data_IF_054008074205
#
_entry.id   IF_054008074205
#
_cell.length_a   1.000
_cell.length_b   1.000
_cell.length_c   1.000
_cell.angle_alpha   90.00
_cell.angle_beta   90.00
_cell.angle_gamma   90.00
#
_symmetry.space_group_name_H-M   'P 1'
#
loop_
_entity.id
_entity.type
_entity.pdbx_description
1 polymer ?
#
# COMPACT_ATOMS: atom_id res chain seq x y z
N UNK A 1 52.12 -2.75 -3.58
CA UNK A 1 51.06 -2.33 -4.17
C UNK A 1 49.83 -3.26 -4.53
N UNK A 2 48.62 -3.37 -4.18
CA UNK A 2 47.71 -4.77 -4.57
C UNK A 2 46.19 -3.85 -5.16
N UNK A 3 46.34 -3.56 -6.46
CA UNK A 3 44.90 -3.07 -7.17
C UNK A 3 44.05 -3.97 -6.83
N UNK A 4 42.84 -3.50 -6.18
CA UNK A 4 41.35 -4.74 -5.83
C UNK A 4 40.59 -4.44 -7.20
N UNK A 5 40.53 -5.28 -7.96
CA UNK A 5 39.94 -5.27 -8.83
C UNK A 5 38.29 -5.24 -9.21
N UNK A 6 37.58 -3.89 -8.91
CA UNK A 6 36.18 -3.69 -8.84
C UNK A 6 35.53 -4.32 -9.85
N UNK A 7 34.94 -5.42 -8.98
CA UNK A 7 33.84 -6.34 -10.02
C UNK A 7 32.88 -6.39 -11.16
N UNK A 8 33.01 -6.81 -11.90
CA UNK A 8 32.31 -6.58 -13.20
C UNK A 8 30.68 -6.30 -12.87
N UNK A 9 30.26 -4.76 -12.16
CA UNK A 9 28.83 -4.95 -12.15
C UNK A 9 28.36 -5.51 -13.88
N UNK A 10 27.41 -5.86 -13.73
CA UNK A 10 26.47 -6.55 -15.01
C UNK A 10 25.44 -5.78 -16.26
N UNK A 11 26.04 -4.91 -16.70
CA UNK A 11 25.69 -3.64 -17.43
C UNK A 11 24.64 -3.66 -17.84
N UNK A 12 23.18 -3.27 -17.59
CA UNK A 12 22.35 -3.48 -17.91
C UNK A 12 22.32 -3.01 -19.37
N UNK A 13 21.16 -3.47 -20.31
CA UNK A 13 21.49 -3.41 -21.87
C UNK A 13 21.13 -1.45 -22.19
N UNK A 14 22.43 -0.98 -23.11
CA UNK A 14 22.27 0.61 -22.94
C UNK A 14 20.41 1.05 -23.60
N UNK A 15 19.88 -0.20 -24.35
CA UNK A 15 18.61 0.32 -24.46
C UNK A 15 17.39 1.00 -23.56
N UNK A 16 17.90 0.77 -22.50
CA UNK A 16 16.81 0.60 -21.12
C UNK A 16 17.30 1.64 -20.36
N UNK A 17 18.27 2.01 -20.59
CA UNK A 17 18.85 3.02 -19.79
C UNK A 17 18.48 4.73 -19.76
N UNK A 18 17.66 5.35 -21.01
CA UNK A 18 17.15 6.69 -21.13
C UNK A 18 15.60 6.43 -21.33
N UNK A 19 14.75 5.05 -21.71
CA UNK A 19 13.46 5.41 -21.96
C UNK A 19 12.29 5.45 -21.56
N UNK A 20 11.97 6.43 -20.93
CA UNK A 20 10.54 6.50 -19.65
C UNK A 20 9.93 5.57 -19.81
N UNK A 21 9.44 4.99 -21.25
CA UNK A 21 8.67 4.07 -21.70
C UNK A 21 8.52 2.49 -21.04
N UNK A 22 9.83 2.16 -20.49
CA UNK A 22 10.64 1.60 -20.06
C UNK A 22 9.99 0.83 -18.73
N UNK A 23 9.90 2.09 -17.79
CA UNK A 23 9.75 2.30 -16.64
C UNK A 23 11.40 2.15 -15.71
N UNK A 24 12.47 1.35 -16.53
CA UNK A 24 13.10 1.25 -16.16
C UNK A 24 14.52 2.51 -15.53
N UNK A 25 14.47 2.42 -14.30
CA UNK A 25 15.24 3.27 -13.92
C UNK A 25 16.65 2.55 -12.93
N UNK A 26 17.75 2.18 -13.62
CA UNK A 26 18.76 1.63 -13.08
C UNK A 26 19.29 2.11 -12.20
N UNK A 27 19.27 1.53 -10.71
CA UNK A 27 20.42 2.20 -10.01
C UNK A 27 19.30 3.18 -8.84
N UNK A 28 18.22 3.10 -8.88
CA UNK A 28 17.38 4.41 -8.70
C UNK A 28 16.09 3.47 -7.47
N UNK A 29 16.50 3.15 -6.63
CA UNK A 29 15.43 2.06 -5.75
C UNK A 29 14.75 2.99 -5.04
N UNK A 30 14.92 4.44 -4.61
CA UNK A 30 14.32 5.63 -3.89
C UNK A 30 12.87 5.75 -4.45
N UNK A 31 12.61 5.65 -5.70
CA UNK A 31 11.12 5.30 -6.20
C UNK A 31 10.14 4.37 -5.85
N UNK A 32 10.57 3.61 -6.04
CA UNK A 32 10.04 2.34 -5.44
C UNK A 32 10.02 2.11 -3.87
N UNK A 33 10.65 2.73 -3.11
CA UNK A 33 10.38 2.49 -1.99
C UNK A 33 9.59 3.69 -1.56
N UNK A 34 10.25 4.96 -2.00
CA UNK A 34 8.54 6.06 -1.79
C UNK A 34 7.55 5.36 -2.06
N UNK A 35 6.71 4.77 -3.13
CA UNK A 35 5.94 4.18 -3.44
C UNK A 35 5.22 3.35 -3.05
N UNK A 36 5.84 2.36 -2.42
CA UNK A 36 5.47 1.14 -1.32
C UNK A 36 5.58 1.91 -0.29
N UNK A 37 6.08 2.61 0.39
CA UNK A 37 6.13 3.95 1.66
C UNK A 37 4.22 4.93 2.03
N UNK A 38 4.46 4.93 0.65
CA UNK A 38 2.89 5.71 0.48
C UNK A 38 1.85 4.91 0.49
N UNK A 39 2.00 4.23 -0.47
CA UNK A 39 0.78 2.64 -0.17
C UNK A 39 0.63 2.38 0.99
N UNK A 40 1.55 1.72 1.64
CA UNK A 40 1.27 1.53 2.77
C UNK A 40 0.63 2.28 3.83
N UNK A 41 1.27 3.87 3.75
CA UNK A 41 0.67 4.60 4.60
C UNK A 41 -0.92 4.91 3.87
N UNK A 42 -1.17 4.81 3.30
CA UNK A 42 -2.60 5.02 2.19
C UNK A 42 -3.46 3.61 2.73
N UNK A 43 -2.81 2.20 2.54
CA UNK A 43 -3.61 1.52 2.99
C UNK A 43 -3.84 1.91 4.66
N UNK A 44 -2.78 2.09 5.41
CA UNK A 44 -2.82 2.41 7.15
C UNK A 44 -4.02 3.56 7.53
N UNK A 45 -3.81 4.58 6.62
CA UNK A 45 -5.33 5.07 6.44
C UNK A 45 -7.06 5.02 6.56
N UNK A 46 -6.95 4.06 5.43
CA UNK A 46 -7.97 3.16 5.10
C UNK A 46 -8.18 2.57 6.36
N UNK A 47 -7.31 1.57 6.46
CA UNK A 47 -7.61 0.79 7.17
C UNK A 47 -8.30 1.00 8.78
N UNK A 48 -7.74 1.91 9.13
CA UNK A 48 -7.93 2.96 10.34
C UNK A 48 -9.49 3.63 10.00
N UNK A 49 -9.61 4.26 8.89
CA UNK A 49 -10.96 4.54 8.85
C UNK A 49 -12.12 3.70 8.49
N UNK A 50 -11.95 2.50 7.90
CA UNK A 50 -12.89 1.56 8.12
C UNK A 50 -13.28 1.05 9.55
N UNK A 51 -12.42 1.07 9.95
CA UNK A 51 -12.31 0.36 11.56
C UNK A 51 -13.11 1.64 12.60
N UNK A 52 -12.61 2.98 12.43
CA UNK A 52 -13.35 3.84 13.16
C UNK A 52 -15.05 4.17 12.82
N UNK A 53 -15.23 4.00 11.14
CA UNK A 53 -16.64 3.78 10.94
C UNK A 53 -17.32 2.33 11.79
N UNK A 54 -16.93 1.29 11.28
CA UNK A 54 -17.25 0.11 11.96
C UNK A 54 -17.17 -0.04 13.92
N UNK A 55 -16.14 0.75 14.72
CA UNK A 55 -16.55 0.56 15.97
C UNK A 55 -17.85 1.75 16.22
N UNK A 56 -17.41 3.15 15.35
CA UNK A 56 -17.67 4.08 16.02
C UNK A 56 -17.39 4.78 17.12
N UNK A 57 -16.31 4.04 17.60
CA UNK A 57 -15.54 5.06 18.88
C UNK A 57 -13.37 4.82 18.45
N UNK A 58 -13.26 6.06 18.73
CA UNK A 58 -12.47 6.32 18.27
C UNK A 58 -11.06 5.73 19.45
N UNK A 59 -10.99 5.51 20.47
CA UNK A 59 -9.97 5.20 21.15
C UNK A 59 -10.02 3.77 21.18
N UNK A 60 -11.03 3.21 20.65
CA UNK A 60 -11.09 1.47 20.50
C UNK A 60 -10.70 1.62 19.29
N UNK A 61 -10.70 2.24 18.42
CA UNK A 61 -9.59 1.79 16.90
C UNK A 61 -8.56 1.78 17.28
N UNK A 62 -7.64 3.06 18.12
CA UNK A 62 -6.18 3.23 18.08
C UNK A 62 -5.56 2.22 19.15
N UNK A 63 -6.52 1.07 20.35
CA UNK A 63 -6.47 0.43 20.70
C UNK A 63 -6.58 -1.11 19.97
N UNK A 64 -7.17 -1.27 18.96
CA UNK A 64 -6.87 -2.52 17.85
C UNK A 64 -5.67 -2.27 17.29
N UNK A 65 -5.68 -1.00 17.34
CA UNK A 65 -4.12 -0.66 16.41
C UNK A 65 -2.72 -1.18 17.15
N UNK A 66 -2.98 -1.02 18.81
CA UNK A 66 -1.53 -1.29 19.47
C UNK A 66 -1.44 -2.45 19.75
N UNK A 67 -2.73 -2.98 19.84
CA UNK A 67 -2.89 -4.69 19.71
C UNK A 67 -1.90 -5.74 18.86
N UNK A 68 -0.62 -6.38 19.35
CA UNK A 68 -0.22 -6.82 18.04
C UNK A 68 -0.96 -8.11 17.94
N UNK A 69 -1.84 -8.69 18.40
CA UNK A 69 -2.57 -10.41 18.31
C UNK A 69 -3.65 -9.70 17.35
N UNK A 70 -4.18 -8.52 17.39
CA UNK A 70 -5.55 -8.43 16.42
C UNK A 70 -4.83 -7.93 15.14
N UNK A 71 -5.74 -8.51 13.86
CA UNK A 71 -5.31 -9.16 12.63
C UNK A 71 -5.14 -7.68 11.82
N UNK A 72 -5.16 -5.86 12.95
CA UNK A 72 -4.84 -4.99 11.84
C UNK A 72 -4.28 -5.05 10.82
N UNK A 73 -2.56 -5.38 11.84
CA UNK A 73 -1.59 -5.16 10.64
C UNK A 73 -1.47 -6.03 9.44
N UNK A 74 -1.89 -7.01 9.79
CA UNK A 74 -2.01 -8.22 8.30
C UNK A 74 -3.54 -7.94 7.49
N UNK A 75 -4.22 -6.64 8.09
CA UNK A 75 -5.56 -6.17 6.93
C UNK A 75 -5.02 -4.72 6.28
N UNK A 76 -4.01 -4.14 6.99
CA UNK A 76 -2.68 -3.40 6.32
C UNK A 76 -2.08 -3.83 5.24
N UNK A 77 -1.68 -4.86 5.55
CA UNK A 77 -0.47 -5.58 4.32
C UNK A 77 -1.39 -5.83 3.28
N UNK A 78 -2.44 -7.03 3.27
CA UNK A 78 -2.84 -7.06 2.18
C UNK A 78 -3.68 -6.59 1.58
N UNK A 79 -4.24 -5.06 2.36
CA UNK A 79 -4.57 -4.12 1.45
C UNK A 79 -3.52 -3.36 0.99
N UNK A 80 -2.36 -3.11 1.29
CA UNK A 80 -1.29 -2.29 0.54
C UNK A 80 -1.19 -2.87 -0.89
N UNK A 81 -1.17 -4.60 -0.95
CA UNK A 81 -0.75 -5.51 -1.63
C UNK A 81 -2.13 -5.51 -2.59
N UNK A 82 -3.21 -4.94 -2.43
CA UNK A 82 -4.04 -4.34 -3.11
C UNK A 82 -3.94 -3.37 -4.02
N UNK A 83 -3.65 -2.62 -3.40
CA UNK A 83 -3.77 -1.12 -4.02
C UNK A 83 -2.63 -1.00 -5.02
N UNK A 84 -1.21 -2.24 -4.67
CA UNK A 84 0.22 -2.11 -5.50
C UNK A 84 -0.64 -2.55 -6.76
N UNK A 85 -1.17 -3.53 -6.26
CA UNK A 85 -1.41 -5.03 -7.64
C UNK A 85 -2.50 -4.28 -8.74
N UNK A 86 -3.45 -3.95 -7.86
CA UNK A 86 -4.83 -2.64 -8.97
C UNK A 86 -3.70 -1.34 -9.70
N UNK A 87 -3.32 -1.05 -8.60
CA UNK A 87 -2.56 0.09 -9.72
C UNK A 87 -1.63 -0.64 -10.80
N UNK A 88 -0.97 -1.43 -10.45
CA UNK A 88 -0.03 -2.78 -11.47
C UNK A 88 -0.87 -2.97 -12.58
N UNK A 89 -2.59 -3.49 -12.33
CA UNK A 89 -3.42 -3.45 -13.48
C UNK A 89 -3.73 -2.49 -13.66
N UNK A 90 -3.81 -1.71 -13.77
CA UNK A 90 -4.26 -0.20 -14.22
C UNK A 90 -3.28 0.73 -15.14
N UNK A 91 -1.99 0.56 -14.44
CA UNK A 91 -0.86 1.40 -15.16
C UNK A 91 -0.52 2.25 -14.61
N UNK A 92 -1.23 3.27 -13.71
CA UNK A 92 -1.12 4.82 -12.86
C UNK A 92 -0.99 4.23 -11.56
N UNK A 93 -0.21 4.31 -11.05
CA UNK A 93 0.56 5.13 -9.28
C UNK A 93 -1.25 5.78 -8.87
N UNK A 94 -1.17 5.16 -7.83
CA UNK A 94 -2.70 5.90 -6.43
C UNK A 94 -4.05 5.85 -7.16
N UNK A 95 -4.59 5.11 -8.22
CA UNK A 95 -5.61 5.19 -9.36
C UNK A 95 -6.20 4.06 -8.70
N UNK A 96 -6.11 2.88 -8.07
CA UNK A 96 -6.73 1.97 -6.94
C UNK A 96 -7.69 2.35 -5.77
N UNK A 97 -7.38 3.54 -5.65
CA UNK A 97 -7.75 4.29 -4.49
C UNK A 97 -8.86 4.92 -4.64
N UNK A 98 -8.91 5.01 -6.00
CA UNK A 98 -10.60 5.99 -6.30
C UNK A 98 -11.27 4.78 -6.95
N UNK A 99 -10.91 3.44 -6.55
CA UNK A 99 -11.99 2.02 -6.48
C UNK A 99 -12.48 1.74 -4.96
N UNK A 100 -11.09 1.36 -4.42
CA UNK A 100 -11.09 0.59 -3.58
C UNK A 100 -11.96 1.30 -1.78
N UNK A 101 -11.35 2.57 -2.48
CA UNK A 101 -11.59 3.87 -0.99
C UNK A 101 -13.34 3.55 -0.57
N UNK A 102 -13.83 3.60 -1.70
CA UNK A 102 -15.62 3.98 -1.83
C UNK A 102 -15.70 3.12 -1.32
N UNK A 103 -16.02 1.74 -2.59
CA UNK A 103 -16.13 0.35 -2.47
C UNK A 103 -15.97 0.08 -0.66
N UNK A 104 -14.72 0.08 0.26
CA UNK A 104 -14.46 -0.56 1.42
C UNK A 104 -15.24 0.01 2.75
N UNK A 105 -15.28 1.48 2.10
CA UNK A 105 -16.49 2.77 3.12
C UNK A 105 -17.58 2.29 3.16
N UNK A 106 -17.96 2.57 1.94
CA UNK A 106 -19.17 1.84 1.50
C UNK A 106 -19.69 0.34 2.57
N UNK A 107 -19.02 -0.17 2.60
CA UNK A 107 -19.54 -1.82 3.11
C UNK A 107 -19.25 -1.31 4.85
N UNK A 108 -18.06 -0.65 4.91
CA UNK A 108 -17.91 -0.43 6.03
C UNK A 108 -19.03 0.08 7.19
N UNK A 109 -19.70 1.40 6.38
CA UNK A 109 -20.56 2.06 6.77
C UNK A 109 -22.40 0.96 6.60
N UNK A 110 -22.73 0.12 5.58
CA UNK A 110 -23.68 -0.79 5.69
C UNK A 110 -22.88 -1.79 6.88
N UNK A 111 -22.26 -2.44 6.90
CA UNK A 111 -21.90 -2.74 7.58
C UNK A 111 -22.19 -2.39 9.10
N UNK A 112 -21.38 -1.19 9.57
CA UNK A 112 -21.89 -0.69 10.96
C UNK A 112 -23.63 -0.30 10.89
N UNK A 113 -24.35 -0.03 10.11
CA UNK A 113 -25.73 0.10 10.18
C UNK A 113 -26.82 -1.29 10.26
N UNK A 114 -25.64 -2.13 9.98
CA UNK A 114 -26.93 -3.13 10.27
C UNK A 114 -26.47 -4.04 11.28
N UNK A 115 -25.18 -3.96 12.11
CA UNK A 115 -25.05 -4.15 13.73
C UNK A 115 -25.84 -3.75 14.62
N UNK A 116 -26.15 -1.80 14.05
CA UNK A 116 -26.78 -0.94 15.14
C UNK A 116 -28.92 -1.41 14.95
N UNK A 117 -28.98 -2.31 13.86
CA UNK A 117 -30.48 -2.38 13.93
C UNK A 117 -30.47 -3.96 14.04
N UNK A 118 -29.62 -4.84 14.09
CA UNK A 118 -30.20 -6.57 13.48
C UNK A 118 -28.98 -6.97 15.15
N UNK A 119 -28.26 -6.18 15.94
CA UNK A 119 -27.43 -7.15 16.96
C UNK A 119 -26.30 -8.01 16.19
#
# INVERSE_FOLDING_TARGET
>A
MARTRKGVGKAAPQFLEGDPATGYLPGRKWPVIRYGLISLLAATILVFAIELIVRGDFAGTVGFFLQPFKPGWTTIIIFALILIGLDAVLGRSHQSLMIVAPLTLALAFVGHQKSLYLG
#
